data_IF_883626987155
#
_entry.id   IF_883626987155
#
_cell.length_a   1.000
_cell.length_b   1.000
_cell.length_c   1.000
_cell.angle_alpha   90.00
_cell.angle_beta   90.00
_cell.angle_gamma   90.00
#
_symmetry.space_group_name_H-M   'P 1'
#
loop_
_entity.id
_entity.type
_entity.pdbx_description
1 polymer ?
#
# COMPACT_ATOMS: atom_id res chain seq x y z
N UNK A 1 -7.35 27.88 -13.42
CA UNK A 1 -7.94 26.59 -12.99
C UNK A 1 -6.93 25.29 -14.33
N UNK A 2 -5.78 24.56 -13.76
CA UNK A 2 -5.03 23.67 -14.37
C UNK A 2 -6.38 22.52 -14.63
N UNK A 3 -5.76 21.80 -16.12
CA UNK A 3 -6.95 20.73 -15.87
C UNK A 3 -6.27 19.61 -15.10
N UNK A 4 -7.05 18.35 -15.48
CA UNK A 4 -6.95 17.69 -14.10
C UNK A 4 -5.37 17.01 -14.95
N UNK A 5 -5.31 16.67 -16.34
CA UNK A 5 -4.03 16.31 -16.99
C UNK A 5 -3.01 16.67 -16.61
N UNK A 6 -2.38 18.11 -16.62
CA UNK A 6 -1.52 18.65 -16.06
C UNK A 6 -1.15 18.67 -14.75
N UNK A 7 -1.86 17.86 -14.23
CA UNK A 7 -1.00 17.45 -12.65
C UNK A 7 -0.54 15.95 -12.41
N UNK A 8 -0.49 15.67 -13.65
CA UNK A 8 0.61 14.42 -14.05
C UNK A 8 1.86 15.03 -14.69
N UNK A 9 2.87 14.46 -13.76
CA UNK A 9 4.64 14.77 -14.02
C UNK A 9 5.09 13.08 -15.36
N UNK A 10 4.82 11.90 -14.42
CA UNK A 10 5.56 10.85 -14.82
C UNK A 10 4.13 9.69 -15.09
N UNK A 11 4.45 8.85 -16.04
CA UNK A 11 3.32 7.67 -16.60
C UNK A 11 4.29 6.57 -16.72
N UNK A 12 4.24 5.22 -15.96
CA UNK A 12 4.18 4.16 -16.75
C UNK A 12 3.20 2.93 -16.21
N UNK A 13 3.32 2.17 -17.30
CA UNK A 13 2.24 0.83 -17.21
C UNK A 13 2.86 -0.64 -16.71
N UNK A 14 3.38 -0.90 -15.21
CA UNK A 14 4.28 -1.75 -15.28
C UNK A 14 3.72 -3.31 -15.52
N UNK A 15 3.71 -4.47 -15.94
CA UNK A 15 3.13 -5.70 -16.06
C UNK A 15 2.16 -4.99 -17.42
N UNK A 16 2.09 -4.11 -18.08
CA UNK A 16 1.15 -3.86 -19.36
C UNK A 16 -0.29 -3.46 -18.31
N UNK A 17 0.00 -2.85 -16.99
CA UNK A 17 -1.23 -2.24 -16.48
C UNK A 17 -2.12 -3.57 -15.47
N UNK A 18 -1.70 -4.48 -15.52
CA UNK A 18 -1.99 -5.52 -14.46
C UNK A 18 -2.99 -6.27 -15.12
N UNK A 19 -3.32 -7.62 -14.74
CA UNK A 19 -4.62 -8.55 -15.35
C UNK A 19 -5.96 -8.31 -14.96
N UNK A 20 -5.80 -7.55 -13.53
CA UNK A 20 -7.74 -7.34 -13.06
C UNK A 20 -8.24 -6.50 -14.00
N UNK A 21 -9.65 -6.32 -13.89
CA UNK A 21 -10.67 -5.73 -14.66
C UNK A 21 -10.21 -4.40 -15.34
N UNK A 22 -9.61 -3.72 -14.43
CA UNK A 22 -9.54 -2.40 -15.26
C UNK A 22 -7.89 -2.08 -14.97
N UNK A 23 -7.50 -1.84 -16.34
CA UNK A 23 -5.63 -1.37 -16.57
C UNK A 23 -5.58 -0.01 -16.09
N UNK A 24 -4.51 -0.45 -15.36
CA UNK A 24 -3.89 0.44 -14.30
C UNK A 24 -2.60 0.65 -15.20
N UNK A 25 -2.40 2.10 -14.41
CA UNK A 25 -1.12 3.05 -14.60
C UNK A 25 -0.49 3.63 -13.08
N UNK A 26 0.77 3.35 -13.26
CA UNK A 26 1.66 4.37 -12.25
C UNK A 26 1.84 6.04 -12.59
N UNK A 27 1.16 6.81 -11.95
CA UNK A 27 1.67 8.36 -12.31
C UNK A 27 2.51 9.32 -11.49
N UNK A 28 3.00 9.86 -11.42
CA UNK A 28 3.55 11.13 -10.55
C UNK A 28 2.59 12.53 -10.66
N UNK A 29 2.04 12.74 -9.50
CA UNK A 29 1.43 13.83 -9.88
C UNK A 29 2.05 15.17 -8.87
N UNK A 30 1.55 16.37 -9.62
CA UNK A 30 2.28 17.44 -9.06
C UNK A 30 2.07 18.10 -7.53
N UNK A 31 0.63 17.64 -6.96
CA UNK A 31 0.23 18.23 -5.80
C UNK A 31 0.60 16.97 -4.88
N UNK A 32 1.67 15.92 -5.07
CA UNK A 32 1.84 14.73 -4.29
C UNK A 32 3.23 14.59 -4.81
N UNK A 33 4.41 15.46 -4.51
CA UNK A 33 6.05 15.21 -4.62
C UNK A 33 5.88 14.01 -4.21
N UNK A 34 7.11 13.00 -4.54
CA UNK A 34 7.51 11.95 -3.63
C UNK A 34 6.96 10.85 -3.33
N UNK A 35 6.07 10.53 -3.95
CA UNK A 35 4.82 9.35 -4.04
C UNK A 35 4.58 9.06 -5.46
N UNK A 36 4.12 7.26 -6.04
CA UNK A 36 3.88 6.82 -7.00
C UNK A 36 2.61 6.56 -6.46
N UNK A 37 1.56 6.93 -7.66
CA UNK A 37 0.11 7.12 -7.35
C UNK A 37 0.29 5.57 -8.79
N UNK A 38 -0.68 4.52 -7.96
CA UNK A 38 -0.88 3.26 -8.64
C UNK A 38 -2.23 3.28 -9.04
N UNK A 39 -2.63 3.53 -9.93
CA UNK A 39 -4.75 3.60 -10.24
C UNK A 39 -5.16 3.22 -11.29
N UNK A 40 -6.47 2.48 -11.71
CA UNK A 40 -7.23 2.52 -12.55
C UNK A 40 -6.93 3.49 -14.12
N UNK A 41 -6.24 3.51 -15.34
CA UNK A 41 -6.15 4.22 -16.42
C UNK A 41 -7.49 5.03 -16.52
N UNK A 42 -8.63 4.65 -16.27
CA UNK A 42 -9.64 4.69 -16.56
C UNK A 42 -10.50 5.05 -15.24
N UNK A 43 -10.47 5.98 -14.37
CA UNK A 43 -11.35 6.20 -13.29
C UNK A 43 -12.93 5.86 -13.16
N UNK A 44 -13.52 6.56 -13.97
CA UNK A 44 -15.13 6.96 -14.72
C UNK A 44 -15.64 5.27 -15.04
N UNK A 45 -14.55 4.43 -15.36
CA UNK A 45 -15.10 2.85 -16.08
C UNK A 45 -15.21 1.97 -14.55
N UNK A 46 -14.51 2.40 -13.17
CA UNK A 46 -14.66 1.44 -12.06
C UNK A 46 -15.82 2.21 -11.43
N UNK A 47 -16.21 3.70 -11.62
CA UNK A 47 -17.46 3.81 -11.11
C UNK A 47 -18.81 3.77 -11.58
N UNK A 48 -19.06 3.61 -12.67
CA UNK A 48 -20.00 3.75 -14.03
C UNK A 48 -21.58 2.79 -12.98
N UNK A 49 -21.02 2.35 -11.96
CA UNK A 49 -22.40 1.29 -11.25
C UNK A 49 -22.53 1.72 -10.28
N UNK A 50 -21.96 2.97 -9.57
CA UNK A 50 -22.66 4.13 -8.42
C UNK A 50 -21.33 3.89 -7.63
N UNK A 51 -20.05 2.46 -7.97
CA UNK A 51 -19.11 2.28 -6.89
C UNK A 51 -18.32 3.06 -6.80
N UNK A 52 -17.57 3.61 -5.54
CA UNK A 52 -16.54 4.93 -5.15
C UNK A 52 -15.05 3.75 -5.45
N UNK A 53 -14.49 4.19 -5.52
CA UNK A 53 -12.41 3.64 -5.53
C UNK A 53 -12.15 3.55 -3.97
N UNK A 54 -11.59 2.24 -3.80
CA UNK A 54 -11.15 2.02 -2.31
C UNK A 54 -10.02 2.72 -2.26
N UNK A 55 -8.89 3.30 -1.20
CA UNK A 55 -7.49 3.25 -1.42
C UNK A 55 -6.83 2.41 -0.66
N UNK A 56 -5.50 2.56 -0.70
CA UNK A 56 -4.63 1.62 -0.27
C UNK A 56 -3.47 2.68 -0.55
N UNK A 57 -2.47 3.11 1.27
CA UNK A 57 -1.25 3.77 1.50
C UNK A 57 -0.67 2.54 1.68
N UNK A 58 1.08 2.70 1.07
CA UNK A 58 1.85 2.02 0.69
C UNK A 58 3.35 2.40 1.64
N UNK A 59 3.57 1.40 2.46
CA UNK A 59 5.63 2.24 2.95
C UNK A 59 6.20 0.29 2.63
N UNK A 60 7.57 0.85 1.89
CA UNK A 60 8.36 0.08 1.31
C UNK A 60 9.24 -0.41 1.82
N UNK A 61 9.59 -1.71 1.33
CA UNK A 61 10.63 -2.12 1.99
C UNK A 61 12.04 -1.64 2.62
N UNK A 62 13.06 -1.43 3.70
CA UNK A 62 13.75 -0.40 4.33
C UNK A 62 13.09 0.69 4.27
N UNK A 63 11.91 0.96 4.40
CA UNK A 63 11.45 2.52 4.90
C UNK A 63 12.08 3.21 3.72
N UNK A 64 12.34 2.80 2.48
CA UNK A 64 12.91 3.69 1.41
C UNK A 64 12.19 4.03 0.47
N UNK A 65 12.57 5.32 -0.55
CA UNK A 65 11.99 6.43 -1.13
C UNK A 65 11.11 5.61 -2.45
N UNK A 66 11.35 4.71 -2.84
CA UNK A 66 11.10 3.99 -3.47
C UNK A 66 10.13 2.57 -3.42
N UNK A 67 9.02 2.55 -4.72
CA UNK A 67 7.97 1.46 -4.78
C UNK A 67 8.13 0.49 -5.82
N UNK A 68 9.37 0.70 -6.48
CA UNK A 68 10.09 -0.42 -7.97
C UNK A 68 10.03 -1.39 -7.20
N UNK A 69 10.38 -2.33 -5.82
CA UNK A 69 10.66 -3.43 -5.92
C UNK A 69 9.05 -4.60 -6.01
N UNK A 70 7.99 -3.85 -5.40
CA UNK A 70 6.94 -4.38 -5.48
C UNK A 70 6.32 -3.86 -6.31
N UNK A 71 6.39 -3.05 -7.62
CA UNK A 71 5.41 -2.44 -8.80
C UNK A 71 4.49 -3.34 -8.84
N UNK A 72 5.18 -4.64 -9.37
CA UNK A 72 4.11 -5.73 -10.28
C UNK A 72 2.93 -5.84 -9.07
N UNK A 73 3.07 -5.96 -7.99
CA UNK A 73 2.08 -6.32 -7.02
C UNK A 73 1.21 -5.16 -6.98
N UNK A 74 1.89 -3.55 -6.97
CA UNK A 74 1.04 -2.28 -6.39
C UNK A 74 0.10 -2.42 -7.42
N UNK A 75 0.64 -2.68 -9.13
CA UNK A 75 -0.04 -2.36 -10.36
C UNK A 75 -1.06 -3.53 -10.31
N UNK A 76 -1.03 -4.59 -10.03
CA UNK A 76 -1.83 -5.66 -9.69
C UNK A 76 -2.69 -5.15 -9.18
N UNK A 77 -2.82 -4.81 -8.20
CA UNK A 77 -3.62 -4.28 -6.69
C UNK A 77 -5.18 -2.87 -7.65
N UNK A 78 -3.70 -2.27 -7.85
CA UNK A 78 -4.52 -0.86 -8.63
C UNK A 78 -5.55 -1.42 -9.96
N UNK A 79 -5.16 -2.74 -10.48
CA UNK A 79 -5.99 -2.85 -12.12
C UNK A 79 -7.33 -3.72 -11.11
N UNK A 80 -7.51 -4.16 -9.67
CA UNK A 80 -8.71 -4.37 -9.62
C UNK A 80 -9.85 -3.52 -8.93
N UNK A 81 -9.40 -1.82 -9.20
CA UNK A 81 -10.17 -0.61 -8.98
C UNK A 81 -9.68 -0.57 -7.55
N UNK A 82 -8.74 -0.32 -7.53
CA UNK A 82 -7.71 0.22 -6.09
C UNK A 82 -7.03 1.59 -6.66
N UNK A 83 -7.44 2.74 -6.19
CA UNK A 83 -5.90 3.86 -5.45
C UNK A 83 -4.88 3.29 -4.65
N UNK A 84 -3.29 3.17 -5.58
CA UNK A 84 -2.54 2.39 -4.19
C UNK A 84 -1.15 3.85 -4.91
N UNK A 85 -1.31 4.14 -3.14
CA UNK A 85 -0.76 5.69 -2.79
C UNK A 85 0.38 5.14 -2.67
N UNK A 86 1.91 4.79 -2.87
CA UNK A 86 3.61 4.46 -2.41
C UNK A 86 3.70 5.25 -2.36
N UNK A 87 4.75 5.43 -0.81
CA UNK A 87 5.89 6.06 -0.53
C UNK A 87 6.74 6.06 -1.63
N UNK A 88 7.93 7.29 -2.16
CA UNK A 88 8.91 7.70 -3.14
C UNK A 88 8.47 7.78 -4.33
N UNK A 89 10.09 7.96 -5.11
CA UNK A 89 10.00 8.58 -6.62
C UNK A 89 9.86 7.54 -7.35
N UNK A 90 9.29 7.32 -8.57
CA UNK A 90 9.19 7.18 -9.45
C UNK A 90 10.41 6.39 -10.23
N UNK A 91 10.90 5.52 -10.68
CA UNK A 91 12.11 4.80 -10.94
C UNK A 91 11.76 4.02 -12.19
N UNK A 92 13.10 4.18 -13.67
CA UNK A 92 12.54 3.32 -14.47
C UNK A 92 12.98 1.68 -13.91
N UNK A 93 14.30 1.94 -13.24
CA UNK A 93 14.49 -0.14 -12.93
C UNK A 93 15.31 0.82 -11.37
N UNK A 94 15.03 -0.73 -10.80
CA UNK A 94 15.85 -0.67 -9.60
C UNK A 94 16.96 -0.32 -9.82
N UNK A 95 17.75 0.34 -8.33
CA UNK A 95 18.97 0.95 -8.00
C UNK A 95 19.54 1.70 -9.38
N UNK A 96 18.63 2.56 -9.70
CA UNK A 96 18.75 3.86 -10.82
C UNK A 96 19.27 4.82 -10.06
N UNK A 97 19.07 5.24 -9.15
CA UNK A 97 19.80 5.67 -7.95
C UNK A 97 19.90 5.52 -6.75
N UNK A 98 20.34 6.35 -5.52
CA UNK A 98 20.79 6.08 -3.91
C UNK A 98 19.52 6.30 -3.40
N UNK A 99 18.72 5.12 -3.14
CA UNK A 99 17.35 5.14 -2.40
C UNK A 99 17.88 5.85 -1.24
N UNK A 100 16.89 6.48 -0.72
CA UNK A 100 16.92 7.34 1.14
C UNK A 100 15.55 6.73 1.96
N UNK A 101 16.00 6.73 3.33
CA UNK A 101 14.98 6.85 4.09
C UNK A 101 14.15 7.60 4.40
N UNK A 102 12.56 7.36 4.79
CA UNK A 102 11.63 7.79 4.73
C UNK A 102 10.90 8.10 5.86
N UNK A 103 9.81 8.94 6.43
CA UNK A 103 9.23 9.22 7.53
C UNK A 103 7.79 8.49 7.83
N UNK A 104 6.94 7.51 8.31
CA UNK A 104 6.16 7.13 8.63
C UNK A 104 4.66 7.94 8.27
N UNK A 105 4.82 9.40 8.67
CA UNK A 105 4.06 10.41 8.78
C UNK A 105 3.66 10.64 6.87
N UNK A 106 4.68 10.09 6.00
CA UNK A 106 4.25 10.06 4.61
C UNK A 106 3.17 9.72 4.75
N UNK A 107 2.74 8.23 5.22
CA UNK A 107 1.40 7.48 4.65
C UNK A 107 0.36 8.64 5.67
N UNK A 108 0.28 9.08 6.29
CA UNK A 108 -0.61 10.26 6.54
C UNK A 108 -0.71 11.18 5.55
N UNK A 109 0.34 11.60 5.23
CA UNK A 109 0.45 12.74 4.08
C UNK A 109 -0.58 12.31 3.05
N UNK A 110 -0.28 11.19 2.52
CA UNK A 110 -1.24 10.01 1.50
C UNK A 110 -2.68 10.61 1.53
N UNK A 111 -2.97 9.62 2.94
CA UNK A 111 -4.40 10.11 3.29
C UNK A 111 -4.83 11.18 2.80
N UNK A 112 -4.19 12.53 3.85
CA UNK A 112 -4.79 13.86 3.59
C UNK A 112 -4.82 14.10 2.46
N UNK A 113 -3.77 13.45 1.43
CA UNK A 113 -3.81 14.20 0.20
C UNK A 113 -5.55 13.79 -0.35
N UNK A 114 -5.59 12.13 -0.67
CA UNK A 114 -6.77 12.01 -1.20
C UNK A 114 -7.76 11.86 -0.86
N UNK A 115 -8.23 12.74 0.58
CA UNK A 115 -9.41 12.98 1.15
C UNK A 115 -9.86 14.34 0.75
N UNK A 116 -8.65 15.31 0.67
CA UNK A 116 -8.76 16.50 -0.32
C UNK A 116 -9.45 16.74 -1.58
N UNK A 117 -8.20 15.27 -2.25
CA UNK A 117 -8.59 15.65 -3.72
C UNK A 117 -9.98 14.93 -4.04
N UNK A 118 -10.31 14.25 -2.92
CA UNK A 118 -12.23 13.81 -3.21
C UNK A 118 -13.29 14.16 -2.92
N UNK A 119 -12.95 15.61 -2.73
CA UNK A 119 -13.56 17.30 -2.61
C UNK A 119 -13.16 17.83 -2.98
N UNK A 120 -12.53 17.80 -3.80
CA UNK A 120 -11.37 19.07 -4.91
C UNK A 120 -11.86 19.58 -6.10
N UNK A 121 -12.94 20.15 -6.44
CA UNK A 121 -13.47 20.50 -8.03
C UNK A 121 -12.28 20.38 -8.83
N UNK A 122 -13.02 20.13 -9.92
CA UNK A 122 -11.64 19.16 -11.38
C UNK A 122 -10.71 18.37 -10.72
N UNK A 123 -10.63 18.13 -9.83
CA UNK A 123 -9.72 16.82 -9.22
C UNK A 123 -9.85 15.76 -10.06
N UNK A 124 -9.17 14.65 -10.65
CA UNK A 124 -9.66 13.70 -11.57
C UNK A 124 -10.44 12.14 -10.59
N UNK A 125 -10.01 12.81 -9.07
CA UNK A 125 -10.56 11.78 -7.83
C UNK A 125 -11.59 12.71 -6.69
N UNK A 126 -12.35 13.45 -7.98
CA UNK A 126 -13.43 14.29 -7.05
C UNK A 126 -14.66 13.46 -7.10
N UNK A 127 -15.35 13.10 -5.81
CA UNK A 127 -16.73 12.55 -5.73
C UNK A 127 -16.14 10.86 -6.06
N UNK A 128 -14.91 10.54 -6.59
CA UNK A 128 -15.03 8.98 -7.13
C UNK A 128 -14.64 8.22 -6.11
N UNK A 129 -13.95 8.78 -5.53
CA UNK A 129 -13.16 8.12 -4.10
C UNK A 129 -13.49 7.69 -3.07
N UNK A 130 -13.65 6.86 -2.19
CA UNK A 130 -14.15 6.01 -0.79
C UNK A 130 -13.21 6.44 0.02
N UNK A 131 -13.50 7.50 0.80
CA UNK A 131 -12.28 8.00 1.78
C UNK A 131 -12.83 7.43 3.29
N UNK A 132 -13.87 6.28 3.10
CA UNK A 132 -14.47 5.90 4.69
C UNK A 132 -13.78 4.37 3.96
N UNK A 133 -13.39 3.66 3.15
CA UNK A 133 -12.52 2.73 2.32
C UNK A 133 -10.94 2.73 2.89
N UNK A 134 -10.43 3.29 3.45
CA UNK A 134 -8.72 3.13 3.00
C UNK A 134 -7.84 2.37 3.39
N UNK A 135 -6.82 1.95 2.86
CA UNK A 135 -6.36 0.29 3.55
C UNK A 135 -4.97 1.21 3.74
N UNK A 136 -3.90 0.65 4.83
CA UNK A 136 -2.58 0.77 4.92
C UNK A 136 -1.98 -0.43 5.01
N UNK A 137 -1.09 -1.06 3.94
CA UNK A 137 -0.11 -1.87 3.61
C UNK A 137 1.35 -1.38 3.60
N UNK A 138 2.22 -2.58 4.10
CA UNK A 138 3.51 -2.25 4.30
C UNK A 138 4.15 -3.56 4.08
N UNK A 139 5.67 -3.78 3.99
CA UNK A 139 6.71 -4.47 3.25
C UNK A 139 7.65 -4.27 4.16
N UNK A 140 7.82 -5.49 5.07
CA UNK A 140 9.51 -5.17 6.30
C UNK A 140 9.26 -4.12 6.87
N UNK A 141 9.86 -2.80 6.70
CA UNK A 141 10.20 -1.50 7.75
C UNK A 141 9.35 -1.06 7.28
N UNK A 142 8.63 -0.62 6.09
CA UNK A 142 7.39 -0.33 5.55
C UNK A 142 6.09 -0.75 6.45
N UNK A 143 6.15 -2.02 6.76
CA UNK A 143 5.17 -2.50 7.80
C UNK A 143 5.11 -1.80 9.37
N UNK A 144 6.07 -1.63 9.72
CA UNK A 144 6.59 -0.87 10.83
C UNK A 144 5.98 0.76 10.68
N UNK A 145 6.02 1.29 9.09
CA UNK A 145 5.77 2.60 9.52
C UNK A 145 4.01 2.44 9.40
N UNK A 146 2.84 1.22 9.29
CA UNK A 146 1.92 1.05 9.23
C UNK A 146 1.68 1.20 10.32
N UNK A 147 2.39 0.28 11.29
CA UNK A 147 2.04 0.62 12.39
C UNK A 147 2.49 1.47 13.71
N UNK A 148 3.12 2.15 13.15
CA UNK A 148 3.73 3.98 13.67
C UNK A 148 2.38 4.44 13.89
N UNK A 149 1.51 4.92 12.84
CA UNK A 149 0.15 5.07 12.19
C UNK A 149 -0.40 4.55 12.25
N UNK A 150 -0.75 3.70 12.81
CA UNK A 150 -2.13 2.27 13.04
C UNK A 150 -3.22 3.49 14.06
N UNK A 151 -2.59 4.66 14.52
CA UNK A 151 -3.77 4.71 15.11
C UNK A 151 -4.65 6.36 14.18
N UNK A 152 -4.30 6.28 13.17
CA UNK A 152 -5.47 6.97 12.01
C UNK A 152 -6.60 6.31 12.06
N UNK A 153 -7.31 7.36 12.40
CA UNK A 153 -8.91 6.24 12.66
C UNK A 153 -9.91 6.35 10.99
N UNK A 154 -9.03 7.10 10.11
CA UNK A 154 -9.01 6.63 8.70
C UNK A 154 -8.93 5.25 8.15
N UNK A 155 -7.79 4.79 9.08
CA UNK A 155 -7.65 3.42 8.17
C UNK A 155 -8.70 2.42 9.07
N UNK A 156 -9.11 1.63 7.80
CA UNK A 156 -10.25 0.52 7.80
C UNK A 156 -9.43 -0.83 7.71
N UNK A 157 -8.67 -0.93 7.56
CA UNK A 157 -7.30 -2.08 7.48
C UNK A 157 -5.97 -2.15 7.45
N UNK A 158 -5.28 -3.13 7.67
CA UNK A 158 -4.27 -2.80 8.30
C UNK A 158 -3.45 -4.53 7.56
N UNK A 159 -2.56 -4.31 6.25
CA UNK A 159 -1.60 -5.57 5.67
C UNK A 159 -0.15 -5.11 6.05
N UNK A 160 0.58 -6.14 6.89
CA UNK A 160 1.83 -6.37 7.02
C UNK A 160 2.28 -7.18 6.15
N UNK A 161 3.63 -7.11 5.00
CA UNK A 161 3.67 -8.09 4.53
C UNK A 161 5.40 -8.45 4.68
N UNK A 162 5.57 -9.99 5.19
CA UNK A 162 6.55 -9.76 5.75
C UNK A 162 7.42 -8.83 6.80
N UNK A 163 6.10 -8.71 7.84
CA UNK A 163 6.43 -7.99 8.56
C UNK A 163 5.89 -8.01 10.25
N UNK A 164 6.60 -7.78 11.37
CA UNK A 164 5.60 -7.94 12.43
C UNK A 164 6.67 -6.72 13.29
N UNK A 165 6.45 -6.33 14.53
CA UNK A 165 6.94 -5.95 15.87
C UNK A 165 7.74 -6.48 16.46
N UNK A 166 7.20 -7.66 17.22
CA UNK A 166 7.68 -8.65 17.87
C UNK A 166 8.00 -7.45 19.89
N UNK A 167 9.15 -7.55 19.70
CA UNK A 167 9.87 -6.65 20.86
C UNK A 167 10.70 -5.48 20.59
N UNK A 168 10.61 -5.31 19.30
CA UNK A 168 11.70 -4.21 18.41
C UNK A 168 11.16 -2.84 18.41
N UNK A 169 11.91 -1.79 18.10
CA UNK A 169 11.27 -0.88 17.66
C UNK A 169 12.07 -0.10 16.69
N UNK A 170 11.04 0.72 15.60
CA UNK A 170 11.34 0.52 14.19
C UNK A 170 10.35 1.41 13.57
N UNK A 171 11.04 2.68 12.97
CA UNK A 171 10.19 3.54 12.06
C UNK A 171 8.74 4.54 13.27
N UNK A 172 9.66 4.59 14.31
CA UNK A 172 8.47 5.24 15.40
C UNK A 172 7.65 4.43 15.54
N UNK A 173 7.65 3.01 15.15
CA UNK A 173 6.44 1.96 16.22
C UNK A 173 7.32 1.34 16.93
N UNK A 174 6.43 0.75 18.00
CA UNK A 174 6.83 0.14 19.47
C UNK A 174 6.03 -0.90 19.53
N UNK A 175 6.19 -2.05 20.51
CA UNK A 175 4.81 -2.96 20.96
C UNK A 175 3.62 -1.87 20.92
N UNK A 176 3.67 -1.35 21.46
CA UNK A 176 2.77 -0.34 22.33
C UNK A 176 1.88 0.05 20.95
N UNK A 177 2.64 -0.12 19.62
CA UNK A 177 1.38 0.32 18.81
C UNK A 177 0.30 -0.36 18.46
N UNK A 178 0.42 -1.59 18.51
CA UNK A 178 -0.28 -2.58 18.47
C UNK A 178 -1.84 -2.49 18.93
N UNK A 179 -1.77 -1.16 20.47
CA UNK A 179 -2.68 -0.85 21.16
C UNK A 179 -3.80 -0.10 20.25
N UNK A 180 -3.18 0.65 19.43
CA UNK A 180 -3.95 1.55 18.65
C UNK A 180 -4.79 1.32 17.32
N UNK A 181 -4.20 -0.72 17.07
CA UNK A 181 -4.93 -0.84 16.38
C UNK A 181 -6.72 -1.05 16.38
N UNK A 182 -7.07 -0.65 15.53
CA UNK A 182 -8.98 -0.21 15.67
C UNK A 182 -9.83 -1.09 14.15
N UNK A 183 -9.20 -1.89 13.68
CA UNK A 183 -9.73 -2.15 12.32
C UNK A 183 -8.87 -3.70 12.07
N UNK A 184 -9.68 -4.53 11.13
CA UNK A 184 -8.55 -5.85 10.55
C UNK A 184 -7.79 -5.79 10.26
N UNK A 185 -6.72 -6.19 10.90
CA UNK A 185 -4.88 -6.63 10.69
C UNK A 185 -4.87 -8.45 9.71
N UNK A 186 -4.38 -8.15 8.86
CA UNK A 186 -3.84 -9.16 8.11
C UNK A 186 -1.84 -9.32 8.18
N UNK A 187 -1.46 -10.12 8.18
CA UNK A 187 -0.17 -10.78 8.69
C UNK A 187 0.32 -11.68 7.22
N UNK A 188 0.87 -11.27 6.36
CA UNK A 188 1.63 -11.82 5.17
C UNK A 188 2.96 -12.55 5.27
N UNK A 189 2.92 -13.51 5.48
CA UNK A 189 4.84 -14.11 6.14
C UNK A 189 5.21 -15.14 5.10
N UNK A 190 6.35 -15.08 4.57
CA UNK A 190 7.21 -16.61 3.71
C UNK A 190 7.82 -17.63 3.94
N UNK A 191 7.03 -18.19 5.38
CA UNK A 191 7.52 -19.33 5.97
C UNK A 191 8.75 -18.91 7.05
N UNK A 192 9.17 -20.18 7.33
CA UNK A 192 10.16 -19.77 8.50
C UNK A 192 11.50 -19.01 8.22
N UNK A 193 12.03 -19.37 6.98
CA UNK A 193 13.19 -18.03 6.42
C UNK A 193 12.48 -17.04 6.17
N UNK A 194 11.63 -16.67 6.83
CA UNK A 194 10.98 -15.20 6.57
C UNK A 194 11.70 -14.35 7.55
N UNK A 195 12.70 -13.72 7.94
CA UNK A 195 13.11 -12.78 9.14
C UNK A 195 12.35 -12.06 9.56
N UNK A 196 11.00 -11.68 9.90
CA UNK A 196 10.01 -11.17 10.20
C UNK A 196 8.91 -12.38 11.08
N UNK A 197 9.37 -13.90 10.86
CA UNK A 197 8.06 -14.68 11.21
C UNK A 197 8.20 -14.52 12.55
N UNK A 198 9.17 -15.10 13.15
CA UNK A 198 9.03 -15.04 14.98
C UNK A 198 8.44 -13.17 15.17
N UNK A 199 8.65 -12.22 14.67
CA UNK A 199 7.85 -11.23 15.14
C UNK A 199 6.36 -11.11 15.00
N UNK A 200 5.74 -11.68 13.19
CA UNK A 200 4.70 -11.47 12.89
C UNK A 200 3.98 -12.71 13.95
N UNK A 201 4.48 -13.88 14.17
CA UNK A 201 3.64 -14.75 15.14
C UNK A 201 3.88 -14.45 16.63
N UNK A 202 4.71 -13.18 17.05
CA UNK A 202 4.21 -12.77 18.97
C UNK A 202 3.47 -11.35 18.56
N UNK A 203 3.04 -11.02 17.25
CA UNK A 203 2.21 -9.96 17.24
C UNK A 203 0.57 -10.17 16.96
N UNK A 204 0.81 -11.41 16.03
CA UNK A 204 -0.73 -12.16 16.23
C UNK A 204 -0.97 -13.06 17.51
N UNK A 205 -0.25 -13.64 18.02
CA UNK A 205 -1.11 -13.72 19.50
C UNK A 205 -1.01 -12.62 20.89
N UNK A 206 -0.43 -11.79 20.37
CA UNK A 206 -0.95 -10.61 20.92
C UNK A 206 -1.83 -9.73 20.95
N UNK A 207 -2.31 -9.41 20.01
CA UNK A 207 -3.55 -8.99 19.64
C UNK A 207 -4.87 -9.36 19.71
N UNK A 208 -5.84 -8.73 20.55
CA UNK A 208 -6.85 -9.49 20.85
C UNK A 208 -8.32 -8.33 20.41
N UNK A 209 -7.86 -7.15 20.55
CA UNK A 209 -8.89 -6.03 20.00
C UNK A 209 -9.90 -6.12 19.10
N UNK A 210 -8.73 -6.87 17.72
CA UNK A 210 -9.21 -6.42 16.45
C UNK A 210 -9.16 -8.26 16.16
N UNK A 211 -9.67 -8.21 14.79
CA UNK A 211 -9.55 -9.47 13.69
C UNK A 211 -8.14 -9.83 13.68
N UNK A 212 -7.64 -10.36 13.48
CA UNK A 212 -6.17 -10.81 12.96
C UNK A 212 -6.30 -11.90 12.60
N UNK A 213 -5.71 -11.93 11.21
CA UNK A 213 -5.33 -13.05 9.66
C UNK A 213 -3.23 -13.20 10.25
N UNK A 214 -3.17 -14.78 10.21
CA UNK A 214 -2.21 -14.80 9.92
C UNK A 214 -1.84 -15.57 8.63
N UNK A 215 -1.37 -15.04 7.34
CA UNK A 215 -1.45 -15.94 5.85
C UNK A 215 0.04 -16.47 5.88
N UNK A 216 0.44 -17.75 5.90
CA UNK A 216 1.64 -18.10 5.74
C UNK A 216 2.32 -18.75 4.43
N UNK A 217 2.99 -17.86 3.36
CA UNK A 217 3.17 -18.49 2.30
C UNK A 217 4.82 -19.38 2.52
N UNK A 218 4.64 -20.86 3.09
CA UNK A 218 5.79 -21.62 2.98
C UNK A 218 6.78 -21.28 1.84
N UNK A 219 8.17 -21.70 2.28
CA UNK A 219 9.41 -21.06 1.44
C UNK A 219 9.48 -20.00 0.20
N UNK A 220 8.07 -18.76 0.79
CA UNK A 220 8.38 -18.03 0.21
C UNK A 220 9.58 -17.11 0.49
N UNK A 221 9.96 -16.78 1.52
CA UNK A 221 11.03 -15.87 2.38
C UNK A 221 10.61 -14.26 2.85
N UNK A 222 11.66 -13.55 2.55
CA UNK A 222 11.14 -12.50 3.17
C UNK A 222 10.86 -11.67 2.06
N UNK A 223 11.64 -11.94 0.39
CA UNK A 223 11.36 -11.94 -0.62
C UNK A 223 9.70 -11.68 -1.06
N UNK A 224 9.01 -12.53 -0.66
CA UNK A 224 7.79 -13.13 -1.03
C UNK A 224 7.91 -13.46 -2.66
N UNK A 225 6.84 -12.80 -3.29
CA UNK A 225 6.48 -13.30 -4.79
C UNK A 225 6.37 -11.68 -5.06
N UNK A 226 7.41 -10.86 -4.97
CA UNK A 226 7.42 -9.77 -5.45
C UNK A 226 7.65 -9.60 -6.79
N UNK A 227 8.95 -10.61 -7.19
CA UNK A 227 9.44 -10.62 -8.78
C UNK A 227 8.94 -11.49 -9.77
N UNK A 228 7.40 -11.88 -9.28
CA UNK A 228 6.89 -13.16 -10.20
C UNK A 228 5.93 -12.15 -11.08
N UNK A 229 5.58 -12.36 -12.12
CA UNK A 229 4.58 -11.77 -12.71
C UNK A 229 3.29 -11.31 -12.31
N UNK A 230 2.90 -10.19 -11.78
CA UNK A 230 1.44 -9.53 -11.40
C UNK A 230 1.81 -9.70 -9.84
N UNK A 231 3.28 -9.44 -9.30
CA UNK A 231 3.70 -9.77 -7.83
C UNK A 231 2.96 -11.23 -7.32
N UNK A 232 2.99 -11.93 -7.99
CA UNK A 232 2.16 -13.55 -8.02
C UNK A 232 1.53 -13.76 -6.69
N UNK A 233 1.63 -15.02 -5.46
CA UNK A 233 0.72 -15.17 -4.86
C UNK A 233 0.01 -14.57 -3.62
N UNK A 234 0.93 -13.60 -3.61
CA UNK A 234 1.28 -12.39 -2.14
C UNK A 234 0.06 -11.57 -2.73
N UNK A 235 0.05 -10.71 -3.99
CA UNK A 235 -0.51 -9.72 -4.78
C UNK A 235 -2.21 -10.44 -4.74
N UNK A 236 -2.62 -11.77 -5.11
CA UNK A 236 -3.72 -12.34 -5.24
C UNK A 236 -4.11 -12.32 -3.50
N UNK A 237 -3.63 -12.57 -2.41
CA UNK A 237 -3.98 -12.73 -1.31
C UNK A 237 -4.36 -11.22 -1.13
N UNK A 238 -3.54 -10.52 -1.16
CA UNK A 238 -3.68 -9.01 -1.12
C UNK A 238 -5.44 -8.08 -1.57
N UNK A 239 -5.16 -8.16 -2.85
CA UNK A 239 -6.34 -8.17 -3.95
C UNK A 239 -7.78 -9.37 -2.56
N UNK A 240 -7.38 -10.56 -2.63
CA UNK A 240 -8.64 -11.31 -1.79
C UNK A 240 -8.85 -10.43 -0.29
N UNK A 241 -8.22 -10.07 0.37
CA UNK A 241 -8.25 -9.48 1.64
C UNK A 241 -8.96 -7.78 1.59
N UNK A 242 -8.57 -7.46 0.30
CA UNK A 242 -8.97 -6.15 0.03
C UNK A 242 -10.46 -5.68 0.02
N UNK A 243 -10.46 -6.66 -1.02
CA UNK A 243 -12.13 -7.06 -1.50
C UNK A 243 -13.01 -7.89 -0.69
N UNK A 244 -12.69 -8.45 0.63
CA UNK A 244 -13.46 -8.64 1.53
C UNK A 244 -13.71 -7.99 2.61
#
# INVERSE_FOLDING_TARGET
NERPEQQIVKVKAPEGGGKGRFRAMAVTERSLPGFVVYRPANLNAVTMRGNKIPVVVYGNGGCMDTSIHQEKMLIEIASHGYVVIAIGEMQNYPFDRKEKSTHSSMLTEAIDWIVTQSTTPNSVYYNIVDVEKIAAAGHSCGGAQVLAVAGDKRIKSYLLLNSGMGKMEMAGASPKSLKDLHAPIIYMIGGKTDVAYGNAIMDYKSIKKVPVVFADMTDAGHGATFAQPFGGAFAQMVVKWLDW
#
